data_IF_511496406172
#
_entry.id   IF_511496406172
#
_cell.length_a   1.000
_cell.length_b   1.000
_cell.length_c   1.000
_cell.angle_alpha   90.00
_cell.angle_beta   90.00
_cell.angle_gamma   90.00
#
_symmetry.space_group_name_H-M   'P 1'
#
loop_
_entity.id
_entity.type
_entity.pdbx_description
1 polymer ?
#
# COMPACT_ATOMS: atom_id res chain seq x y z
N UNK A 1 -16.28 5.67 -20.39
CA UNK A 1 -14.90 6.16 -20.01
C UNK A 1 -14.70 4.90 -18.57
N UNK A 2 -13.79 4.01 -18.72
CA UNK A 2 -14.05 3.08 -18.03
C UNK A 2 -12.39 3.36 -17.04
N UNK A 3 -12.26 4.23 -15.62
CA UNK A 3 -11.35 4.53 -14.98
C UNK A 3 -10.39 3.50 -14.74
N UNK A 4 -10.73 2.30 -14.31
CA UNK A 4 -10.23 1.02 -14.38
C UNK A 4 -8.85 0.57 -15.46
N UNK A 5 -9.53 1.05 -17.01
CA UNK A 5 -8.31 0.95 -17.93
C UNK A 5 -7.01 1.56 -17.71
N UNK A 6 -7.13 2.85 -16.57
CA UNK A 6 -6.13 3.88 -16.81
C UNK A 6 -5.09 4.36 -15.14
N UNK A 7 -5.75 2.44 -14.45
CA UNK A 7 -5.40 2.82 -13.09
C UNK A 7 -4.00 2.47 -13.51
N UNK A 8 -3.11 3.17 -12.64
CA UNK A 8 -1.42 2.47 -12.74
C UNK A 8 -1.31 1.38 -12.36
N UNK A 9 -0.22 1.12 -11.95
CA UNK A 9 0.56 -0.17 -11.38
C UNK A 9 1.37 0.74 -10.13
N UNK A 10 1.63 -0.38 -9.21
CA UNK A 10 2.03 -0.11 -8.01
C UNK A 10 3.83 0.53 -8.45
N UNK A 11 4.14 -0.27 -9.77
CA UNK A 11 5.69 0.09 -10.08
C UNK A 11 5.44 1.55 -10.68
N UNK A 12 4.61 1.60 -11.49
CA UNK A 12 4.48 3.05 -11.77
C UNK A 12 4.33 4.23 -10.85
N UNK A 13 3.89 4.24 -9.37
CA UNK A 13 3.71 4.66 -8.21
C UNK A 13 5.05 4.63 -7.85
N UNK A 14 5.65 3.72 -7.80
CA UNK A 14 6.91 3.78 -7.12
C UNK A 14 8.24 4.10 -8.17
N UNK A 15 8.56 3.61 -9.60
CA UNK A 15 8.89 4.80 -10.38
C UNK A 15 8.94 6.33 -10.03
N UNK A 16 7.89 6.52 -10.18
CA UNK A 16 7.35 8.12 -10.08
C UNK A 16 7.87 8.73 -8.81
N UNK A 17 7.88 8.06 -7.78
CA UNK A 17 8.33 8.97 -6.66
C UNK A 17 9.54 8.40 -6.04
N UNK A 18 10.35 7.75 -6.95
CA UNK A 18 12.18 7.40 -7.13
C UNK A 18 11.53 6.12 -5.35
N UNK A 19 11.15 5.43 -5.08
CA UNK A 19 11.19 4.40 -3.88
C UNK A 19 11.28 3.72 -4.06
N UNK A 20 12.16 3.39 -2.94
CA UNK A 20 12.96 1.65 -2.68
C UNK A 20 11.70 0.96 -2.60
N UNK A 21 12.12 -0.21 -3.58
CA UNK A 21 11.49 -1.33 -3.22
C UNK A 21 12.19 -2.58 -2.32
N UNK A 22 11.38 -2.90 -1.04
CA UNK A 22 11.33 -3.74 0.22
C UNK A 22 11.17 -4.97 -0.34
N UNK A 23 9.59 -4.90 -1.18
CA UNK A 23 9.47 -6.50 -1.70
C UNK A 23 8.49 -6.09 -2.96
N UNK A 24 8.73 -6.83 -4.05
CA UNK A 24 8.05 -6.25 -5.15
C UNK A 24 6.79 -7.05 -5.24
N UNK A 25 6.43 -8.85 -5.00
CA UNK A 25 5.39 -9.09 -4.95
C UNK A 25 4.62 -9.03 -6.66
N UNK A 26 3.69 -8.69 -6.84
CA UNK A 26 3.05 -8.50 -7.81
C UNK A 26 3.09 -6.73 -8.56
N UNK A 27 3.89 -5.74 -7.73
CA UNK A 27 3.76 -4.61 -7.93
C UNK A 27 4.04 -4.32 -10.01
N UNK A 28 4.46 -5.59 -10.39
CA UNK A 28 5.06 -4.69 -12.19
C UNK A 28 2.88 -5.27 -12.75
N UNK A 29 2.47 -5.62 -12.10
CA UNK A 29 1.25 -6.04 -12.74
C UNK A 29 -0.15 -5.56 -11.98
N UNK A 30 -0.43 -5.74 -10.79
CA UNK A 30 -1.39 -4.87 -9.61
C UNK A 30 -1.37 -3.33 -9.50
N UNK A 31 -2.62 -3.65 -10.35
CA UNK A 31 -3.18 -2.36 -10.81
C UNK A 31 -3.53 -1.66 -9.54
N UNK A 32 -3.26 -0.28 -9.14
CA UNK A 32 -3.69 0.88 -7.43
C UNK A 32 -5.55 1.08 -8.09
N UNK A 33 -6.30 0.76 -7.60
CA UNK A 33 -7.23 1.95 -7.63
C UNK A 33 -7.96 3.27 -6.36
N UNK A 34 -7.22 2.90 -5.32
CA UNK A 34 -7.03 3.94 -4.56
C UNK A 34 -5.64 4.08 -3.47
N UNK A 35 -6.09 5.16 -3.00
CA UNK A 35 -4.65 5.61 -1.84
C UNK A 35 -5.03 6.15 -0.98
N UNK A 36 -4.29 5.58 0.20
CA UNK A 36 -4.95 5.83 1.47
C UNK A 36 -3.65 6.56 2.17
N UNK A 37 -3.37 7.83 3.14
CA UNK A 37 -2.83 8.12 3.55
C UNK A 37 -2.91 8.20 5.08
N UNK A 38 -2.56 7.14 6.05
CA UNK A 38 -2.82 6.70 6.95
C UNK A 38 -1.81 7.89 8.31
N UNK A 39 -2.07 8.52 8.57
CA UNK A 39 -1.28 9.72 9.00
C UNK A 39 -1.70 9.53 10.76
N UNK A 40 -2.64 8.75 11.07
CA UNK A 40 -3.53 8.85 12.59
C UNK A 40 -4.04 7.19 12.50
N UNK A 41 -4.49 7.41 14.03
CA UNK A 41 -4.95 5.99 14.47
C UNK A 41 -6.08 5.13 14.17
N UNK A 42 -5.26 3.87 14.33
CA UNK A 42 -5.82 2.83 12.98
C UNK A 42 -7.14 2.17 13.16
N UNK A 43 -7.85 2.96 14.34
CA UNK A 43 -10.07 2.43 14.51
C UNK A 43 -10.38 2.33 13.14
N UNK A 44 -9.79 3.51 12.26
CA UNK A 44 -11.15 3.44 10.98
C UNK A 44 -10.13 3.29 9.51
N UNK A 45 -9.10 2.43 9.68
CA UNK A 45 -8.36 1.65 8.56
C UNK A 45 -8.52 0.75 7.82
N UNK A 46 -8.97 -0.12 9.06
CA UNK A 46 -8.95 -1.37 8.51
C UNK A 46 -10.38 -1.79 7.32
N UNK A 47 -11.45 -1.25 7.71
CA UNK A 47 -12.80 -0.84 6.85
C UNK A 47 -12.09 -0.31 4.97
N UNK A 48 -10.72 -0.01 5.31
CA UNK A 48 -10.42 0.80 4.40
C UNK A 48 -9.25 0.02 3.36
N UNK A 49 -9.05 -1.32 4.13
CA UNK A 49 -8.36 -2.08 3.43
C UNK A 49 -9.03 -3.20 2.44
N UNK A 50 -9.14 -2.77 0.89
CA UNK A 50 -9.68 -3.47 -0.18
C UNK A 50 -9.08 -3.65 -1.08
N UNK A 51 -9.28 -4.55 -1.90
CA UNK A 51 -8.90 -4.75 -3.47
C UNK A 51 -8.73 -3.43 -4.22
N UNK A 52 -6.87 -3.53 -4.57
CA UNK A 52 -6.46 -2.29 -5.34
C UNK A 52 -5.92 -1.05 -4.32
N UNK A 53 -5.89 -1.06 -3.32
CA UNK A 53 -5.74 -0.04 -2.06
C UNK A 53 -4.40 -0.07 -1.78
N UNK A 54 -3.78 1.18 -2.77
CA UNK A 54 -1.97 1.27 -1.95
C UNK A 54 -2.59 2.12 -0.36
N UNK A 55 -2.07 1.82 0.52
CA UNK A 55 -1.73 1.98 1.75
C UNK A 55 -0.44 2.89 1.90
N UNK A 56 -0.42 4.62 2.42
CA UNK A 56 0.74 5.05 2.25
C UNK A 56 0.95 5.71 4.32
N UNK A 57 1.77 4.80 5.22
CA UNK A 57 1.77 5.41 6.09
C UNK A 57 3.42 5.38 6.68
N UNK A 58 3.68 6.19 7.50
CA UNK A 58 4.94 6.40 8.25
C UNK A 58 5.84 5.31 8.47
N UNK A 59 6.61 4.77 8.66
CA UNK A 59 7.90 3.69 8.80
C UNK A 59 7.40 3.30 10.28
N UNK A 60 6.97 4.08 11.18
CA UNK A 60 7.37 3.90 12.48
C UNK A 60 5.92 3.56 12.92
N UNK A 61 4.67 3.09 11.86
CA UNK A 61 3.60 3.15 12.82
C UNK A 61 3.48 1.53 12.33
N UNK A 62 3.79 0.60 13.44
CA UNK A 62 3.86 -0.60 13.60
C UNK A 62 1.93 -1.52 13.62
N UNK A 63 1.61 -0.82 14.00
CA UNK A 63 -0.03 -1.05 13.74
C UNK A 63 -0.72 -0.83 12.85
N UNK A 64 -0.42 -0.27 11.95
CA UNK A 64 -0.91 0.22 10.26
C UNK A 64 0.03 -1.08 9.63
N UNK A 65 1.21 -1.26 9.43
CA UNK A 65 2.03 -2.64 9.08
C UNK A 65 1.71 -3.68 9.38
N UNK A 66 1.01 -3.72 10.86
CA UNK A 66 0.30 -5.26 11.00
C UNK A 66 -0.68 -5.92 10.12
N UNK A 67 -1.77 -4.54 10.25
CA UNK A 67 -2.87 -4.33 9.97
C UNK A 67 -2.69 -4.88 8.43
N UNK A 68 -1.85 -4.13 7.49
CA UNK A 68 -1.80 -4.42 6.04
C UNK A 68 -1.59 -6.00 5.67
N UNK A 69 -0.76 -6.24 6.72
CA UNK A 69 0.72 -7.51 6.39
C UNK A 69 -0.77 -8.80 6.75
N UNK A 70 -2.10 -8.02 7.89
CA UNK A 70 -2.55 -9.65 8.04
C UNK A 70 -4.04 -9.26 6.96
N UNK A 71 -3.60 -7.87 6.75
CA UNK A 71 -4.86 -8.07 5.45
C UNK A 71 -4.79 -8.81 4.04
N UNK A 72 -3.42 -8.33 3.86
CA UNK A 72 -3.03 -9.26 2.22
C UNK A 72 -3.18 -10.71 2.51
N UNK A 73 -2.51 -11.01 3.91
CA UNK A 73 -2.09 -12.93 4.53
C UNK A 73 -3.53 -12.96 4.24
N UNK A 74 -4.70 -12.85 4.70
CA UNK A 74 -5.60 -13.35 4.59
C UNK A 74 -6.63 -12.89 2.95
N UNK A 75 -6.01 -12.64 2.24
CA UNK A 75 -6.12 -12.86 0.49
C UNK A 75 -6.74 -11.14 0.30
N UNK A 76 -6.64 -10.00 0.89
CA UNK A 76 -7.26 -8.99 0.30
C UNK A 76 -6.38 -8.54 -0.14
N UNK A 77 -6.52 -8.22 -1.91
CA UNK A 77 -5.31 -7.98 -2.61
C UNK A 77 -5.02 -6.51 -3.05
N UNK A 78 -4.45 -5.96 -1.49
CA UNK A 78 -4.22 -4.74 -1.80
C UNK A 78 -3.06 -4.53 -2.99
N UNK A 79 -3.01 -3.24 -3.40
CA UNK A 79 -2.29 -2.74 -4.73
C UNK A 79 -0.42 -2.62 -3.77
N UNK A 80 -0.59 -1.83 -2.54
CA UNK A 80 0.92 -2.57 -1.73
C UNK A 80 0.89 -1.37 -0.48
N UNK A 81 1.57 -1.50 0.11
CA UNK A 81 2.16 -0.23 1.23
C UNK A 81 3.74 0.32 1.01
N UNK A 82 3.43 1.53 1.19
CA UNK A 82 4.08 2.51 1.02
C UNK A 82 4.52 3.13 2.04
N UNK A 83 5.77 3.33 2.53
CA UNK A 83 6.36 3.61 3.48
C UNK A 83 7.07 5.11 3.32
N UNK A 84 6.94 6.15 4.29
CA UNK A 84 6.90 7.62 3.67
C UNK A 84 8.41 8.26 4.78
N UNK A 85 8.88 7.24 5.75
CA UNK A 85 10.11 7.66 6.31
C UNK A 85 11.11 6.81 6.58
N UNK A 86 12.08 7.27 6.52
CA UNK A 86 13.46 6.30 6.35
C UNK A 86 13.94 5.02 6.86
N UNK A 87 13.11 4.94 7.83
CA UNK A 87 12.39 3.87 9.25
C UNK A 87 12.07 2.50 8.07
N UNK A 88 13.05 1.61 8.00
CA UNK A 88 12.25 0.59 7.66
C UNK A 88 11.79 -0.27 8.34
N UNK A 89 10.36 -0.85 8.36
CA UNK A 89 9.86 -2.24 9.36
C UNK A 89 10.74 -3.05 10.14
N UNK A 90 10.69 -3.01 11.26
CA UNK A 90 11.50 -3.98 11.96
C UNK A 90 11.06 -5.38 11.27
N UNK A 91 12.49 -6.27 10.86
CA UNK A 91 11.61 -7.92 10.19
C UNK A 91 10.93 -8.35 10.51
#
# INVERSE_FOLDING_TARGET
>A
YQPELNAPRTRDVADLMGAQILNAGDYETRRMTKIIICARTMRNTVELLKPGVLVVTPGDRDDIILAVSLAAINGVPLAGLLLTSDTLPDP
#
